data_IF_547102656383
#
_entry.id   IF_547102656383
#
_cell.length_a   1.000
_cell.length_b   1.000
_cell.length_c   1.000
_cell.angle_alpha   90.00
_cell.angle_beta   90.00
_cell.angle_gamma   90.00
#
_symmetry.space_group_name_H-M   'P 1'
#
loop_
_entity.id
_entity.type
_entity.pdbx_description
1 polymer ?
#
# COMPACT_ATOMS: atom_id res chain seq x y z
N UNK A 1 6.37 -9.42 12.24
CA UNK A 1 6.33 -8.33 11.34
C UNK A 1 5.67 -8.28 10.79
N UNK A 2 4.77 -7.50 10.35
CA UNK A 2 3.64 -7.36 8.59
C UNK A 2 4.25 -6.50 7.74
N UNK A 3 4.03 -7.40 6.50
CA UNK A 3 4.42 -6.26 4.95
C UNK A 3 3.37 -5.37 5.14
N UNK A 4 3.75 -4.14 4.77
CA UNK A 4 3.17 -2.97 4.66
C UNK A 4 3.45 -2.78 3.16
N UNK A 5 2.02 -1.82 2.40
CA UNK A 5 2.40 -1.71 1.15
C UNK A 5 2.12 0.01 1.31
N UNK A 6 3.45 0.90 0.81
CA UNK A 6 3.74 2.14 0.96
C UNK A 6 3.41 2.35 -0.55
N UNK A 7 2.23 3.40 -0.66
CA UNK A 7 1.81 4.07 -2.16
C UNK A 7 2.94 5.57 -2.87
N UNK A 8 3.64 5.73 -1.86
CA UNK A 8 4.69 6.31 -2.22
C UNK A 8 5.91 5.58 -1.51
N UNK A 9 7.10 6.01 -2.33
CA UNK A 9 8.22 4.81 -1.88
C UNK A 9 9.01 6.32 -1.05
N UNK A 10 9.27 6.81 -1.14
CA UNK A 10 9.83 8.13 -0.59
C UNK A 10 9.67 8.52 0.83
N UNK A 11 8.38 8.23 1.64
CA UNK A 11 8.19 7.84 2.67
C UNK A 11 8.74 6.53 3.22
N UNK A 12 9.36 5.96 2.19
CA UNK A 12 10.25 4.51 3.27
C UNK A 12 11.17 5.25 4.48
N UNK A 13 12.03 6.31 4.01
CA UNK A 13 13.29 6.07 5.15
C UNK A 13 12.27 6.90 6.77
N UNK A 14 11.34 7.63 6.98
CA UNK A 14 11.03 8.21 7.92
C UNK A 14 10.59 6.87 8.74
N UNK A 15 9.45 6.13 7.87
CA UNK A 15 8.78 4.63 8.35
C UNK A 15 9.69 3.74 8.79
N UNK A 16 10.86 3.31 8.25
CA UNK A 16 11.53 2.37 8.36
C UNK A 16 12.59 3.03 9.63
N UNK A 17 12.90 4.17 9.90
CA UNK A 17 13.83 4.58 11.11
C UNK A 17 12.71 4.65 12.49
N UNK A 18 11.84 5.01 12.43
CA UNK A 18 10.88 4.73 13.86
C UNK A 18 10.01 2.89 13.55
N UNK A 19 10.39 1.98 12.37
CA UNK A 19 9.61 0.94 12.75
C UNK A 19 10.27 0.04 11.99
N UNK A 20 11.53 -0.57 12.43
CA UNK A 20 12.46 -1.52 11.62
C UNK A 20 11.40 -2.88 12.35
N UNK A 21 10.57 -3.29 12.73
CA UNK A 21 9.77 -4.60 12.97
C UNK A 21 8.81 -5.26 11.64
N UNK A 22 8.59 -4.35 11.11
CA UNK A 22 7.64 -4.34 9.65
C UNK A 22 8.70 -4.45 8.73
N UNK A 23 8.10 -4.67 7.58
CA UNK A 23 8.81 -4.89 6.07
C UNK A 23 7.62 -3.93 5.21
N UNK A 24 8.71 -3.57 4.39
CA UNK A 24 7.93 -2.49 2.98
C UNK A 24 8.30 -2.78 1.93
N UNK A 25 6.94 -2.25 0.92
CA UNK A 25 7.29 -3.09 -0.45
C UNK A 25 8.63 -1.98 -1.05
N UNK A 26 8.44 -1.14 -1.11
CA UNK A 26 9.75 -0.28 -1.54
C UNK A 26 10.55 1.08 -0.53
N UNK A 27 11.85 0.50 -0.47
CA UNK A 27 12.77 1.91 0.11
C UNK A 27 13.59 2.39 -0.54
N UNK A 28 13.74 2.19 -1.72
CA UNK A 28 14.43 2.53 -2.83
C UNK A 28 13.70 3.02 -4.13
N UNK A 29 14.10 3.38 -5.28
CA UNK A 29 13.32 3.91 -6.66
C UNK A 29 12.99 3.28 -6.78
N UNK A 30 11.49 3.24 -7.31
CA UNK A 30 10.58 2.08 -8.23
C UNK A 30 10.97 1.74 -8.97
N UNK A 31 12.08 1.78 -9.69
CA UNK A 31 12.69 1.29 -10.93
C UNK A 31 13.63 0.09 -10.76
N UNK A 32 14.07 -0.18 -9.64
CA UNK A 32 14.24 -1.61 -8.75
C UNK A 32 13.31 -2.49 -9.26
N UNK A 33 12.01 -2.17 -8.88
CA UNK A 33 11.18 -3.28 -8.78
C UNK A 33 10.47 -3.50 -9.83
N UNK A 34 10.64 -2.65 -10.97
CA UNK A 34 10.68 -2.54 -12.30
C UNK A 34 11.12 -3.60 -13.31
N UNK A 35 12.89 -3.11 -13.11
CA UNK A 35 13.79 -4.50 -13.28
C UNK A 35 13.49 -5.81 -12.81
N UNK A 36 12.94 -5.68 -11.63
CA UNK A 36 13.08 -7.48 -11.38
C UNK A 36 11.61 -8.01 -11.51
N UNK A 37 10.51 -6.61 -11.58
CA UNK A 37 9.30 -7.53 -12.28
C UNK A 37 8.08 -6.63 -12.75
N UNK A 38 8.39 -6.19 -13.63
CA UNK A 38 7.51 -4.76 -14.59
C UNK A 38 5.93 -5.31 -14.46
N UNK A 39 5.23 -6.56 -14.74
CA UNK A 39 4.07 -6.40 -14.10
C UNK A 39 3.78 -6.17 -12.86
N UNK A 40 4.35 -6.47 -11.76
CA UNK A 40 4.40 -6.76 -10.54
C UNK A 40 4.63 -4.87 -10.11
N UNK A 41 5.36 -4.18 -10.49
CA UNK A 41 5.43 -2.60 -10.65
C UNK A 41 4.14 -1.92 -11.62
N UNK A 42 3.45 -1.96 -12.05
CA UNK A 42 3.33 -1.82 -13.21
C UNK A 42 1.25 -1.92 -12.45
N UNK A 43 1.03 -3.18 -11.63
CA UNK A 43 -0.26 -3.32 -10.88
C UNK A 43 0.55 -2.44 -9.30
N UNK A 44 1.23 -2.10 -9.15
CA UNK A 44 1.30 -1.49 -7.49
C UNK A 44 1.01 0.14 -7.87
N UNK A 45 1.86 0.02 -9.11
CA UNK A 45 0.78 1.85 -9.94
C UNK A 45 -0.28 2.09 -10.16
N UNK A 46 -0.56 1.30 -10.78
CA UNK A 46 -1.92 1.22 -11.17
C UNK A 46 -3.27 1.59 -9.85
N UNK A 47 -2.71 0.34 -8.45
CA UNK A 47 -3.33 0.37 -7.35
C UNK A 47 -3.17 1.73 -6.72
N UNK A 48 -1.79 1.95 -6.69
CA UNK A 48 -1.67 4.06 -6.03
C UNK A 48 -2.38 4.57 -6.59
N UNK A 49 -2.42 4.73 -8.00
CA UNK A 49 -2.69 5.87 -8.86
C UNK A 49 -4.71 5.34 -8.92
N UNK A 50 -4.79 4.84 -8.19
CA UNK A 50 -6.51 4.35 -8.22
C UNK A 50 -7.19 4.24 -9.29
N UNK A 51 -6.22 3.03 -10.03
CA UNK A 51 -6.88 2.72 -11.47
C UNK A 51 -7.78 1.25 -11.01
N UNK A 52 -7.17 0.42 -10.00
CA UNK A 52 -7.88 -1.08 -9.78
C UNK A 52 -9.28 -0.78 -8.59
N UNK A 53 -9.99 -1.38 -9.15
CA UNK A 53 -10.96 -0.94 -8.12
C UNK A 53 -11.20 -2.55 -7.12
N UNK A 54 -11.57 -1.82 -5.54
CA UNK A 54 -11.53 -2.97 -4.56
C UNK A 54 -10.27 -3.54 -4.73
N UNK A 55 -9.33 -2.92 -4.37
CA UNK A 55 -7.62 -3.16 -4.80
C UNK A 55 -7.15 -3.65 -3.68
N UNK A 56 -8.07 -3.76 -2.45
CA UNK A 56 -7.42 -4.70 -0.75
C UNK A 56 -7.17 -6.11 -1.34
N UNK A 57 -8.18 -7.19 -1.96
CA UNK A 57 -7.62 -8.01 -2.20
C UNK A 57 -6.54 -8.34 -2.84
N UNK A 58 -6.16 -7.72 -4.20
CA UNK A 58 -5.37 -7.52 -4.16
C UNK A 58 -3.60 -7.60 -3.66
N UNK A 59 -3.80 -6.46 -3.29
CA UNK A 59 -3.00 -5.82 -2.02
C UNK A 59 -2.37 -7.35 -1.15
N UNK A 60 -3.96 -7.92 -0.54
CA UNK A 60 -3.48 -8.95 0.02
C UNK A 60 -2.93 -9.88 -0.19
N UNK A 61 -3.34 -10.84 -1.75
CA UNK A 61 -3.10 -11.71 -2.12
C UNK A 61 -1.65 -11.97 -2.80
N UNK A 62 -1.62 -10.73 -4.04
CA UNK A 62 -0.31 -10.65 -4.87
C UNK A 62 0.42 -9.92 -4.05
N UNK A 63 0.44 -9.20 -3.36
CA UNK A 63 1.85 -8.46 -2.34
C UNK A 63 2.08 -8.93 -0.95
N UNK A 64 1.09 -9.67 -0.28
CA UNK A 64 1.27 -10.19 0.97
C UNK A 64 1.38 -9.29 2.07
N UNK A 65 0.36 -8.22 2.00
CA UNK A 65 0.42 -7.17 2.65
C UNK A 65 -0.96 -6.73 3.57
N UNK A 66 -0.56 -6.64 4.46
CA UNK A 66 -1.98 -7.00 5.91
C UNK A 66 -2.06 -5.40 6.29
N UNK A 67 -0.98 -4.33 5.49
CA UNK A 67 -1.04 -2.99 5.98
C UNK A 67 -0.98 -2.24 4.75
N UNK A 68 -2.17 -0.83 4.37
CA UNK A 68 -1.07 0.14 3.85
C UNK A 68 -1.01 1.25 4.28
N UNK A 69 -0.21 1.94 3.98
CA UNK A 69 0.34 3.65 4.48
C UNK A 69 -0.10 4.30 3.06
N UNK A 70 -0.63 5.76 3.04
CA UNK A 70 -0.68 6.24 2.44
C UNK A 70 -0.95 7.97 2.60
N UNK A 71 -0.21 8.78 1.95
CA UNK A 71 -0.19 10.15 2.19
C UNK A 71 -1.72 10.31 1.90
N UNK A 72 -1.87 11.85 2.16
CA UNK A 72 -3.78 12.31 1.56
C UNK A 72 -3.67 12.97 0.10
N UNK A 73 -2.76 13.12 -0.43
CA UNK A 73 -2.37 13.39 -2.59
C UNK A 73 -3.10 12.33 -3.34
N UNK A 74 -3.06 11.07 -2.70
CA UNK A 74 -3.13 9.78 -3.18
C UNK A 74 -4.94 9.70 -3.53
N UNK A 75 -5.70 10.45 -3.43
CA UNK A 75 -7.07 11.05 -3.58
C UNK A 75 -8.03 9.69 -4.46
N UNK A 76 -7.64 9.43 -5.10
CA UNK A 76 -8.53 8.26 -6.45
C UNK A 76 -8.03 6.83 -5.39
N UNK A 77 -7.10 6.44 -4.93
CA UNK A 77 -6.88 5.51 -3.98
C UNK A 77 -7.48 5.78 -3.18
N UNK A 78 -7.61 6.36 -2.03
CA UNK A 78 -8.25 6.62 -0.89
C UNK A 78 -9.43 6.52 -0.57
N UNK A 79 -10.19 7.69 -2.05
CA UNK A 79 -11.99 6.45 -2.56
C UNK A 79 -12.15 5.21 -2.67
N UNK A 80 -11.06 4.64 -3.08
CA UNK A 80 -11.71 3.61 -3.68
C UNK A 80 -10.92 2.47 -2.53
N UNK A 81 -9.98 2.53 -1.03
CA UNK A 81 -9.68 2.31 -0.10
C UNK A 81 -10.59 1.96 0.89
N UNK A 82 -11.02 3.48 0.94
CA UNK A 82 -12.47 3.76 2.30
C UNK A 82 -13.80 3.29 1.32
N UNK A 83 -14.09 2.45 0.35
CA UNK A 83 -14.88 1.99 -0.71
C UNK A 83 -14.93 -0.01 -0.33
N UNK A 84 -14.05 -0.44 -0.20
CA UNK A 84 -13.18 -1.46 -0.81
C UNK A 84 -13.80 -2.45 1.05
N UNK A 85 -14.45 -3.09 0.84
CA UNK A 85 -14.90 -4.61 2.12
C UNK A 85 -13.46 -4.78 2.10
N UNK A 86 -12.69 -5.13 2.22
CA UNK A 86 -11.39 -5.75 2.31
C UNK A 86 -10.43 -5.03 3.25
N UNK A 87 -10.99 -3.75 3.36
CA UNK A 87 -9.98 -2.83 3.78
C UNK A 87 -10.45 -1.76 4.68
N UNK A 88 -9.89 -1.61 6.14
CA UNK A 88 -10.19 -0.82 6.91
C UNK A 88 -9.72 0.55 7.70
N UNK A 89 -10.17 1.46 7.58
CA UNK A 89 -9.19 2.33 7.67
C UNK A 89 -9.34 2.74 9.57
N UNK A 90 -7.76 2.47 9.89
CA UNK A 90 -7.43 2.52 11.34
C UNK A 90 -6.95 3.44 12.23
N UNK A 91 -6.15 4.17 10.85
CA UNK A 91 -5.65 5.43 11.57
C UNK A 91 -5.72 6.77 10.71
N UNK A 92 -5.71 8.08 11.17
CA UNK A 92 -5.09 9.21 10.19
C UNK A 92 -5.17 10.11 10.81
N UNK A 93 -4.56 11.15 10.58
CA UNK A 93 -4.09 12.43 10.73
C UNK A 93 -3.82 12.98 9.33
N UNK A 94 -3.39 14.50 9.81
CA UNK A 94 -3.06 15.65 9.22
C UNK A 94 -2.45 15.32 7.73
N UNK A 95 -1.64 14.36 7.72
CA UNK A 95 -0.47 13.67 6.69
C UNK A 95 -1.06 12.14 5.80
N UNK A 96 -1.12 11.52 6.83
CA UNK A 96 -1.54 10.14 5.88
C UNK A 96 -2.56 9.26 6.81
N UNK A 97 -3.01 8.47 5.96
CA UNK A 97 -3.49 7.62 6.76
C UNK A 97 -2.92 5.99 6.46
N UNK A 98 -3.47 5.06 7.53
CA UNK A 98 -3.07 3.45 7.14
C UNK A 98 -4.95 2.87 7.02
N UNK A 99 -4.61 1.61 6.50
CA UNK A 99 -5.02 0.61 6.36
C UNK A 99 -5.02 -0.56 6.96
N UNK A 100 -6.21 -1.47 7.66
CA UNK A 100 -5.87 -2.51 7.68
C UNK A 100 -6.55 -3.53 6.58
N UNK A 101 -5.55 -4.58 6.22
CA UNK A 101 -6.20 -5.15 5.01
C UNK A 101 -6.36 -6.54 5.08
N UNK A 102 -7.19 -7.31 5.23
CA UNK A 102 -7.59 -8.80 5.14
C UNK A 102 -8.07 -9.21 3.74
N UNK A 103 -7.72 -10.59 3.57
CA UNK A 103 -8.11 -11.43 3.11
C UNK A 103 -9.66 -11.64 3.29
N UNK A 104 -10.56 -11.72 1.77
CA UNK A 104 -11.77 -12.20 2.19
C UNK A 104 -11.80 -13.37 3.10
N UNK A 105 -12.49 -13.28 3.82
CA UNK A 105 -13.38 -14.60 4.24
C UNK A 105 -14.05 -15.22 3.44
N UNK A 106 -13.49 -16.64 2.82
CA UNK A 106 -13.87 -17.17 2.28
C UNK A 106 -15.35 -18.00 2.27
#
# INVERSE_FOLDING_TARGET
GSRVFNTDWDDFTWLFFHNTHNTYMHGLDPTYMYEYNPELYLLWRSITRGEVQNPGQTIYNTFGASYVITDLNHNRFLGLARSDPSMQEVYRDDYAAIFVVTGAVG
#
